data_IF_343141855397
#
_entry.id   IF_343141855397
#
_cell.length_a   1.000
_cell.length_b   1.000
_cell.length_c   1.000
_cell.angle_alpha   90.00
_cell.angle_beta   90.00
_cell.angle_gamma   90.00
#
_symmetry.space_group_name_H-M   'P 1'
#
loop_
_entity.id
_entity.type
_entity.pdbx_description
1 polymer ?
#
# COMPACT_ATOMS: atom_id res chain seq x y z
N UNK A 1 -9.20 15.27 0.35
CA UNK A 1 -8.06 14.80 0.59
C UNK A 1 -8.19 14.44 -1.34
N UNK A 2 -7.25 14.99 -1.88
CA UNK A 2 -6.80 14.67 -3.30
C UNK A 2 -6.57 13.18 -3.76
N UNK A 3 -6.24 12.71 -4.30
CA UNK A 3 -5.35 11.57 -4.92
C UNK A 3 -3.93 11.37 -4.91
N UNK A 4 -2.89 12.98 -5.28
CA UNK A 4 -2.07 13.09 -4.27
C UNK A 4 -1.34 13.22 -2.82
N UNK A 5 -2.67 13.23 -2.35
CA UNK A 5 -2.39 13.26 -0.59
C UNK A 5 -2.59 11.60 -0.53
N UNK A 6 -3.98 11.22 -1.04
CA UNK A 6 -3.51 9.90 -0.37
C UNK A 6 -2.45 8.87 -0.63
N UNK A 7 -1.73 8.87 -2.37
CA UNK A 7 -0.72 8.29 -2.77
C UNK A 7 0.34 8.51 -1.77
N UNK A 8 0.75 10.22 -1.20
CA UNK A 8 1.40 10.07 -0.66
C UNK A 8 1.89 9.68 1.22
N UNK A 9 0.63 9.77 1.66
CA UNK A 9 -0.04 8.97 2.68
C UNK A 9 0.32 7.27 2.75
N UNK A 10 0.02 6.60 1.20
CA UNK A 10 0.53 5.04 1.45
C UNK A 10 1.85 4.64 1.34
N UNK A 11 2.71 5.93 0.64
CA UNK A 11 3.97 6.10 0.57
C UNK A 11 4.97 6.09 1.62
N UNK A 12 4.59 6.73 2.69
CA UNK A 12 4.58 7.17 3.99
C UNK A 12 4.52 5.56 4.65
N UNK A 13 3.34 5.49 4.97
CA UNK A 13 3.38 4.08 5.50
C UNK A 13 4.34 2.78 5.59
N UNK A 14 4.57 2.68 4.19
CA UNK A 14 5.17 1.86 3.45
C UNK A 14 6.46 2.21 4.01
N UNK A 15 7.11 3.01 4.19
CA UNK A 15 8.50 3.64 4.28
C UNK A 15 8.55 3.22 5.73
N UNK A 16 7.55 3.42 6.74
CA UNK A 16 7.25 3.40 8.16
C UNK A 16 7.22 2.18 8.40
N UNK A 17 6.17 1.44 8.07
CA UNK A 17 5.71 0.65 8.64
C UNK A 17 6.87 -1.02 8.50
N UNK A 18 7.20 -0.57 6.82
CA UNK A 18 8.68 -1.29 7.03
C UNK A 18 9.70 -1.46 6.93
N UNK A 19 9.44 -0.04 7.55
CA UNK A 19 11.17 -0.07 7.58
C UNK A 19 12.07 0.12 6.60
N UNK A 20 11.35 1.13 5.61
CA UNK A 20 12.56 0.79 4.39
C UNK A 20 13.58 1.86 4.04
N UNK A 21 14.67 1.60 3.36
CA UNK A 21 15.76 2.67 3.21
C UNK A 21 15.73 3.17 2.31
N UNK A 22 14.51 3.49 1.82
CA UNK A 22 13.91 4.80 0.61
C UNK A 22 13.06 5.74 1.28
N UNK A 23 13.26 6.69 0.75
CA UNK A 23 11.90 7.66 0.93
C UNK A 23 11.03 7.75 0.15
N UNK A 24 10.04 8.55 0.81
CA UNK A 24 8.15 8.07 0.18
C UNK A 24 8.72 8.77 -1.09
N UNK A 25 9.53 9.59 -1.42
CA UNK A 25 9.35 10.42 -2.97
C UNK A 25 10.26 9.47 -3.54
N UNK A 26 10.42 8.42 -3.26
CA UNK A 26 11.77 7.60 -4.25
C UNK A 26 10.79 6.85 -4.14
N UNK A 27 9.55 6.34 -4.05
CA UNK A 27 8.84 5.03 -3.95
C UNK A 27 7.72 5.65 -5.40
N UNK A 28 8.18 5.40 -6.89
CA UNK A 28 6.96 5.51 -7.98
C UNK A 28 5.72 4.99 -8.12
N UNK A 29 4.55 5.66 -8.30
CA UNK A 29 3.11 5.01 -8.02
C UNK A 29 2.72 3.95 -8.71
N UNK A 30 3.70 3.02 -9.65
CA UNK A 30 3.14 2.44 -10.23
C UNK A 30 4.92 1.17 -10.11
N UNK A 31 5.21 1.32 -9.43
CA UNK A 31 6.66 0.71 -8.58
C UNK A 31 5.90 -0.48 -8.26
N UNK A 32 6.52 -1.98 -8.77
CA UNK A 32 6.18 -2.87 -8.12
C UNK A 32 6.49 -3.45 -6.55
N UNK A 33 5.88 -3.52 -5.86
CA UNK A 33 6.39 -3.87 -4.75
C UNK A 33 6.67 -5.01 -3.79
N UNK A 34 6.45 -5.60 -4.84
CA UNK A 34 6.98 -7.13 -4.27
C UNK A 34 7.84 -7.94 -5.35
N UNK A 35 8.76 -8.81 -5.19
CA UNK A 35 9.57 -9.58 -6.32
C UNK A 35 10.94 -8.40 -6.35
N UNK A 36 11.63 -9.09 -7.50
CA UNK A 36 13.19 -8.63 -7.44
C UNK A 36 13.07 -7.29 -8.13
N UNK A 37 12.10 -6.83 -9.22
CA UNK A 37 11.95 -5.47 -9.84
C UNK A 37 11.37 -4.77 -9.34
N UNK A 38 11.12 -4.82 -7.72
CA UNK A 38 10.50 -3.84 -7.10
C UNK A 38 11.49 -3.19 -6.08
N UNK A 39 10.38 -3.05 -4.80
CA UNK A 39 11.09 -3.18 -3.46
C UNK A 39 11.61 -4.28 -3.22
N UNK A 40 11.41 -5.31 -3.63
CA UNK A 40 11.62 -6.45 -3.04
C UNK A 40 11.31 -7.14 -1.87
N UNK A 41 9.56 -6.71 -1.30
CA UNK A 41 9.16 -6.77 -0.34
C UNK A 41 8.51 -8.52 -0.54
N UNK A 42 8.48 -9.27 1.19
CA UNK A 42 8.34 -10.52 0.97
C UNK A 42 6.78 -10.54 1.47
N UNK A 43 6.23 -12.16 2.24
CA UNK A 43 5.19 -12.54 2.41
C UNK A 43 4.87 -11.54 3.53
N UNK A 44 5.71 -11.44 4.63
CA UNK A 44 6.14 -10.96 5.71
C UNK A 44 5.58 -9.71 5.93
N UNK A 45 6.30 -8.67 4.63
CA UNK A 45 6.12 -7.36 4.74
C UNK A 45 4.69 -7.03 4.49
N UNK A 46 4.06 -8.35 3.43
CA UNK A 46 2.66 -7.84 2.88
C UNK A 46 1.95 -8.15 4.14
N UNK A 47 1.88 -9.08 5.13
CA UNK A 47 1.16 -8.68 6.44
C UNK A 47 1.56 -7.86 7.02
N UNK A 48 2.76 -7.43 6.97
CA UNK A 48 2.49 -5.61 7.84
C UNK A 48 1.90 -4.77 7.40
N UNK A 49 1.84 -4.86 6.22
CA UNK A 49 1.19 -3.69 4.82
C UNK A 49 -0.20 -3.85 5.15
N UNK A 50 -0.83 -5.12 5.42
CA UNK A 50 -2.17 -5.57 5.80
C UNK A 50 -2.68 -5.05 7.10
N UNK A 51 -1.77 -5.32 8.15
CA UNK A 51 -2.25 -4.23 9.55
C UNK A 51 -2.06 -2.52 9.16
N UNK A 52 -1.30 -1.87 8.80
CA UNK A 52 -0.91 -1.01 8.97
C UNK A 52 -1.89 -0.01 7.26
N UNK A 53 -2.41 -0.99 6.74
CA UNK A 53 -3.58 -0.48 5.86
C UNK A 53 -4.84 -0.30 7.03
N UNK A 54 -4.77 -1.50 7.76
CA UNK A 54 -6.71 -1.12 8.92
C UNK A 54 -5.86 -0.14 10.14
N UNK A 55 -5.20 -0.11 10.33
CA UNK A 55 -4.45 1.04 11.58
C UNK A 55 -4.51 2.26 10.69
N UNK A 56 -3.94 2.94 9.32
CA UNK A 56 -3.92 4.16 9.11
C UNK A 56 -5.05 4.33 8.33
N UNK A 57 -5.84 3.55 7.98
CA UNK A 57 -6.46 4.10 7.00
C UNK A 57 -8.27 3.40 7.05
N UNK A 58 -8.16 2.40 8.23
CA UNK A 58 -9.47 1.71 8.72
C UNK A 58 -9.53 0.72 6.88
N UNK A 59 -8.91 -0.08 6.28
CA UNK A 59 -9.11 -0.63 5.49
C UNK A 59 -8.48 -2.16 5.67
N UNK A 60 -9.83 -2.95 5.91
CA UNK A 60 -9.41 -4.24 6.48
C UNK A 60 -8.94 -4.86 4.88
N UNK A 61 -8.23 -5.85 4.81
CA UNK A 61 -7.79 -6.78 4.13
C UNK A 61 -8.02 -8.00 3.91
N UNK A 62 -9.29 -9.02 3.45
CA UNK A 62 -10.16 -10.09 3.71
C UNK A 62 -8.94 -11.45 3.47
N UNK A 63 -8.62 -11.69 2.88
CA UNK A 63 -7.39 -12.92 2.41
C UNK A 63 -6.17 -12.51 2.03
N UNK A 64 -5.38 -13.58 1.78
CA UNK A 64 -4.09 -13.57 1.35
C UNK A 64 -4.51 -13.06 -0.57
N UNK A 65 -5.21 -13.44 -1.04
CA UNK A 65 -5.82 -13.20 -2.26
C UNK A 65 -6.04 -11.85 -2.86
N UNK A 66 -6.73 -11.63 -2.17
CA UNK A 66 -7.12 -10.28 -2.17
C UNK A 66 -5.54 -9.08 -1.65
N UNK A 67 -5.32 -9.81 -0.68
CA UNK A 67 -4.11 -8.45 -0.72
C UNK A 67 -2.93 -8.93 -2.00
N UNK A 68 -2.66 -9.81 -2.39
CA UNK A 68 -2.09 -10.10 -3.61
C UNK A 68 -2.30 -8.85 -4.90
N UNK A 69 -3.62 -8.78 -4.60
CA UNK A 69 -4.04 -8.38 -5.72
C UNK A 69 -3.76 -6.63 -5.48
N UNK A 70 -4.40 -6.32 -4.24
CA UNK A 70 -4.54 -5.04 -4.15
C UNK A 70 -3.06 -3.90 -3.53
N UNK A 71 -1.53 -4.75 -2.59
CA UNK A 71 -1.02 -4.79 -2.62
C UNK A 71 0.37 -4.70 -3.70
N UNK A 72 0.03 -4.38 -4.90
CA UNK A 72 0.72 -4.78 -5.95
C UNK A 72 1.77 -3.54 -6.56
N UNK A 73 1.08 -2.36 -6.27
CA UNK A 73 2.08 -1.13 -6.45
C UNK A 73 0.95 0.19 -5.64
N UNK A 74 1.67 1.26 -5.48
CA UNK A 74 0.87 1.99 -4.56
C UNK A 74 -0.73 2.83 -5.84
N UNK A 75 -0.47 2.49 -6.81
CA UNK A 75 -1.45 2.94 -7.62
C UNK A 75 -2.81 1.93 -7.38
N UNK A 76 -2.38 0.19 -7.04
CA UNK A 76 -3.58 -0.25 -6.45
C UNK A 76 -3.86 -0.70 -5.01
N UNK A 77 -2.78 0.11 -4.05
CA UNK A 77 -3.42 -0.07 -3.03
C UNK A 77 -4.32 1.49 -3.59
N UNK A 78 -4.23 2.48 -3.66
CA UNK A 78 -4.87 3.57 -3.36
C UNK A 78 -6.26 3.35 -4.36
N UNK A 79 -6.16 2.62 -5.22
CA UNK A 79 -7.57 2.05 -6.08
C UNK A 79 -8.82 1.44 -5.21
N UNK A 80 -8.13 0.86 -4.22
CA UNK A 80 -8.55 -0.15 -3.51
C UNK A 80 -8.78 0.51 -2.12
N UNK A 81 -8.42 0.89 -1.64
CA UNK A 81 -8.87 2.08 -0.39
C UNK A 81 -10.48 3.16 -0.79
N UNK A 82 -9.55 3.61 -2.12
CA UNK A 82 -11.16 4.35 -2.66
C UNK A 82 -12.23 3.74 -2.13
N UNK A 83 -11.84 2.35 -3.02
CA UNK A 83 -13.39 1.19 -3.23
C UNK A 83 -13.91 0.73 -1.96
N UNK A 84 -12.96 0.84 -0.42
CA UNK A 84 -13.37 -0.11 0.30
C UNK A 84 -13.92 1.43 1.23
N UNK A 85 -13.33 2.65 0.95
CA UNK A 85 -13.94 3.80 1.34
C UNK A 85 -15.12 3.85 1.27
N UNK A 86 -15.95 3.45 0.50
CA UNK A 86 -17.11 3.57 -0.11
C UNK A 86 -16.70 4.45 -1.08
N UNK A 87 -16.52 4.33 -2.03
CA UNK A 87 -16.65 4.92 -2.86
C UNK A 87 -17.97 5.52 -2.79
N UNK A 88 -18.28 5.78 -2.00
CA UNK A 88 -19.99 6.06 -1.26
C UNK A 88 -19.46 7.46 -1.01
N UNK A 89 -17.88 7.83 -1.12
CA UNK A 89 -17.71 9.45 -0.88
C UNK A 89 -18.52 9.92 -1.36
#
# INVERSE_FOLDING_TARGET
MSDTDLRSRIKEMLVKNLMLQTTPDQIADDLPLFGPDGLGLDSIDALELVVGMEKTFGVGVPSSEVAGKALQTVNTIHDYILEKRGATG
#
